data_IF_506337239025
#
_entry.id   IF_506337239025
#
_cell.length_a   1.000
_cell.length_b   1.000
_cell.length_c   1.000
_cell.angle_alpha   90.00
_cell.angle_beta   90.00
_cell.angle_gamma   90.00
#
_symmetry.space_group_name_H-M   'P 1'
#
loop_
_entity.id
_entity.type
_entity.pdbx_description
1 polymer ?
#
# COMPACT_ATOMS: atom_id res chain seq x y z
N UNK A 1 -7.77 4.27 11.22
CA UNK A 1 -7.73 3.43 10.19
C UNK A 1 -6.22 3.78 8.98
N UNK A 2 -5.83 2.78 8.66
CA UNK A 2 -4.59 2.47 7.81
C UNK A 2 -5.06 2.68 6.49
N UNK A 3 -3.51 3.94 6.34
CA UNK A 3 -3.07 4.22 4.83
C UNK A 3 -1.72 3.89 4.54
N UNK A 4 -2.02 2.53 3.17
CA UNK A 4 -1.00 1.86 2.76
C UNK A 4 -0.03 2.19 1.57
N UNK A 5 1.14 2.31 1.39
CA UNK A 5 1.92 2.06 0.39
C UNK A 5 2.71 1.14 -0.67
N UNK A 6 2.85 0.81 -1.79
CA UNK A 6 3.52 0.27 -2.01
C UNK A 6 4.49 1.06 -3.58
N UNK A 7 6.06 -0.20 -3.50
CA UNK A 7 6.64 0.30 -4.56
C UNK A 7 6.48 -0.69 -5.85
N UNK A 8 6.09 -0.50 -6.81
CA UNK A 8 6.04 -1.82 -7.83
C UNK A 8 6.57 -1.45 -9.30
N UNK A 9 7.19 -2.56 -9.50
CA UNK A 9 7.77 -2.52 -11.23
C UNK A 9 6.66 -3.90 -11.84
N UNK A 10 5.78 -3.54 -12.67
CA UNK A 10 5.04 -3.91 -13.95
C UNK A 10 5.96 -4.00 -15.07
N UNK A 11 5.93 -5.54 -15.64
CA UNK A 11 6.20 -6.09 -17.14
C UNK A 11 5.19 -5.82 -17.62
N UNK A 12 5.83 -5.36 -19.27
CA UNK A 12 4.87 -5.67 -20.40
C UNK A 12 4.89 -6.57 -20.89
N UNK A 13 4.49 -7.19 -21.63
CA UNK A 13 4.44 -8.23 -22.62
C UNK A 13 5.50 -8.01 -23.96
N UNK A 14 6.51 -7.99 -23.50
CA UNK A 14 7.98 -6.81 -24.57
C UNK A 14 9.32 -6.61 -24.20
N UNK A 15 9.19 -6.83 -22.44
CA UNK A 15 10.26 -6.47 -21.48
C UNK A 15 10.23 -4.83 -21.40
N UNK A 16 9.21 -3.90 -21.80
CA UNK A 16 8.93 -3.17 -21.47
C UNK A 16 8.66 -2.80 -19.54
N UNK A 17 8.84 -2.05 -18.95
CA UNK A 17 8.40 -1.99 -17.47
C UNK A 17 7.82 -0.78 -17.11
N UNK A 18 7.17 -0.26 -15.98
CA UNK A 18 6.59 0.38 -15.41
C UNK A 18 7.18 1.17 -13.87
N UNK A 19 7.85 1.60 -13.25
CA UNK A 19 7.75 1.23 -11.93
C UNK A 19 6.70 2.65 -11.30
N UNK A 20 5.93 2.24 -10.11
CA UNK A 20 4.31 2.79 -9.80
C UNK A 20 4.88 2.82 -8.27
N UNK A 21 4.46 4.04 -7.86
CA UNK A 21 4.10 4.40 -6.29
C UNK A 21 2.43 4.51 -6.51
N UNK A 22 2.00 4.09 -5.09
CA UNK A 22 0.87 3.83 -4.85
C UNK A 22 0.49 4.21 -3.72
N UNK A 23 -0.58 4.95 -3.21
CA UNK A 23 -1.01 4.68 -2.04
C UNK A 23 -2.48 4.53 -1.67
N UNK A 24 -2.96 3.78 -0.88
CA UNK A 24 -4.45 3.44 -0.57
C UNK A 24 -5.16 3.76 0.67
N UNK A 25 -5.93 3.89 1.21
CA UNK A 25 -6.94 3.75 2.49
C UNK A 25 -7.99 2.94 2.16
N UNK A 26 -8.57 2.48 3.66
CA UNK A 26 -10.08 2.10 3.91
C UNK A 26 -10.99 3.13 3.13
N UNK A 27 -11.18 4.32 3.34
CA UNK A 27 -11.94 4.66 2.36
C UNK A 27 -11.88 5.33 0.89
N UNK A 28 -10.50 5.78 0.62
CA UNK A 28 -10.26 5.94 -0.53
C UNK A 28 -9.00 5.30 -1.50
N UNK A 29 -8.98 5.72 -2.73
CA UNK A 29 -7.72 5.12 -3.63
C UNK A 29 -7.10 6.69 -3.17
N UNK A 30 -6.14 6.26 -3.17
CA UNK A 30 -5.38 7.66 -3.74
C UNK A 30 -4.01 7.55 -4.81
N UNK A 31 -3.43 8.77 -5.09
CA UNK A 31 -2.52 9.02 -6.31
C UNK A 31 -1.85 7.94 -6.69
N UNK A 32 -1.92 7.19 -8.12
CA UNK A 32 -1.03 6.46 -8.98
C UNK A 32 -0.15 6.83 -9.33
N UNK A 33 0.85 7.13 -9.09
CA UNK A 33 2.47 7.66 -9.56
C UNK A 33 3.69 7.35 -10.17
N UNK A 34 3.64 7.63 -11.94
CA UNK A 34 4.57 6.87 -12.27
C UNK A 34 5.84 7.37 -11.83
N UNK A 35 6.75 6.65 -12.17
CA UNK A 35 8.07 6.93 -11.90
C UNK A 35 8.69 6.19 -13.05
N UNK A 36 9.55 7.57 -13.70
CA UNK A 36 9.75 7.34 -14.95
C UNK A 36 11.33 6.58 -15.04
N UNK A 37 12.14 6.88 -14.11
CA UNK A 37 13.92 6.08 -13.39
C UNK A 37 13.36 5.85 -12.10
N UNK A 38 14.46 4.93 -11.68
CA UNK A 38 14.89 4.65 -9.47
C UNK A 38 14.14 5.62 -9.20
N UNK A 39 13.63 5.30 -7.77
CA UNK A 39 13.04 6.26 -6.81
C UNK A 39 14.05 6.28 -6.19
N UNK A 40 14.78 8.12 -6.21
CA UNK A 40 15.70 8.68 -5.29
C UNK A 40 15.10 8.74 -4.10
N UNK A 41 16.35 9.54 -3.47
CA UNK A 41 15.70 10.03 -2.18
C UNK A 41 14.99 11.60 -2.39
N UNK A 42 15.39 12.11 -3.25
CA UNK A 42 14.40 13.22 -3.06
C UNK A 42 13.48 13.59 -3.88
N UNK A 43 13.32 12.36 -4.68
CA UNK A 43 11.96 12.18 -4.79
C UNK A 43 10.76 11.46 -4.68
N UNK A 44 11.45 10.53 -3.90
CA UNK A 44 11.11 9.87 -2.28
C UNK A 44 10.25 10.77 -1.65
N UNK A 45 10.92 12.19 -0.91
CA UNK A 45 10.44 13.23 0.06
C UNK A 45 9.40 14.01 -1.30
N UNK A 46 9.64 14.14 -2.09
CA UNK A 46 8.33 14.98 -2.65
C UNK A 46 7.18 14.28 -3.03
N UNK A 47 7.62 13.03 -3.12
CA UNK A 47 5.86 12.09 -3.06
C UNK A 47 5.49 12.32 -1.69
N UNK A 48 6.36 11.74 -0.46
CA UNK A 48 5.79 12.33 0.77
C UNK A 48 5.28 13.43 0.89
N UNK A 49 5.40 14.93 0.25
CA UNK A 49 5.27 15.61 0.90
C UNK A 49 4.30 16.36 -0.18
N UNK A 50 4.04 16.41 -1.38
CA UNK A 50 2.93 16.85 -2.25
C UNK A 50 1.88 15.68 -2.27
N UNK A 51 1.86 14.21 -2.33
CA UNK A 51 1.03 13.57 -2.59
C UNK A 51 0.83 12.70 -1.19
N UNK A 52 1.43 12.12 0.12
CA UNK A 52 1.23 11.60 0.73
C UNK A 52 0.71 12.36 1.65
N UNK A 53 1.16 13.61 1.90
CA UNK A 53 0.78 14.92 3.32
C UNK A 53 -0.74 15.02 2.87
N UNK A 54 -1.07 15.54 1.39
CA UNK A 54 -1.98 15.96 1.15
C UNK A 54 -3.24 15.18 1.30
N UNK A 55 -3.30 13.95 0.84
CA UNK A 55 -3.88 12.29 0.75
C UNK A 55 -4.07 12.44 2.00
N UNK A 56 -3.77 12.16 3.06
CA UNK A 56 -3.85 11.86 4.30
C UNK A 56 -4.69 13.19 4.97
N UNK A 57 -4.41 14.68 4.64
CA UNK A 57 -5.04 15.51 5.31
C UNK A 57 -6.69 15.02 4.33
N UNK A 58 -6.91 14.63 3.71
CA UNK A 58 -8.24 14.64 3.22
C UNK A 58 -8.56 13.35 3.69
N UNK A 59 -8.47 12.06 3.54
CA UNK A 59 -8.70 10.87 4.22
C UNK A 59 -8.84 10.76 5.99
N UNK A 60 -7.73 12.26 6.59
CA UNK A 60 -7.79 11.74 7.73
C UNK A 60 -7.80 13.26 8.67
N UNK A 61 -8.65 13.95 8.21
CA UNK A 61 -9.07 15.23 8.85
C UNK A 61 -8.69 15.36 10.12
N UNK A 62 -8.79 14.48 10.88
CA UNK A 62 -8.90 14.03 12.57
C UNK A 62 -7.53 14.24 12.62
N UNK A 63 -6.33 13.96 12.46
CA UNK A 63 -4.85 13.67 12.43
C UNK A 63 -4.71 12.44 12.93
N UNK A 64 -5.87 11.30 13.16
CA UNK A 64 -5.63 9.63 13.59
C UNK A 64 -5.51 8.62 12.10
N UNK A 65 -4.96 9.44 11.64
CA UNK A 65 -4.47 8.55 10.65
C UNK A 65 -2.85 7.72 10.72
N UNK A 66 -3.06 6.55 10.13
CA UNK A 66 -1.90 5.82 10.64
C UNK A 66 -1.31 5.50 8.72
N UNK A 67 0.32 5.69 8.58
CA UNK A 67 0.91 5.16 8.04
C UNK A 67 1.97 4.07 7.50
N UNK A 68 1.21 3.48 6.75
CA UNK A 68 1.90 2.15 6.49
C UNK A 68 3.46 1.81 5.03
N UNK A 69 3.81 1.78 5.22
CA UNK A 69 4.78 1.66 4.00
C UNK A 69 5.99 0.27 3.77
N UNK A 70 5.70 -0.77 3.35
CA UNK A 70 6.01 -1.72 2.50
C UNK A 70 7.56 -2.29 3.24
N UNK A 71 7.97 -3.02 4.12
CA UNK A 71 9.34 -3.32 4.65
C UNK A 71 10.32 -3.97 3.28
N UNK A 72 9.97 -3.91 2.12
CA UNK A 72 10.46 -4.63 1.05
C UNK A 72 11.55 -3.98 0.22
N UNK A 73 11.58 -3.01 0.54
CA UNK A 73 12.78 -1.64 0.28
C UNK A 73 13.87 -1.66 1.45
N UNK A 74 15.34 -2.30 1.22
CA UNK A 74 16.02 -1.34 2.37
C UNK A 74 16.56 -0.29 2.71
N UNK A 75 15.81 0.57 1.32
CA UNK A 75 16.55 1.82 1.50
C UNK A 75 14.48 2.82 1.75
N UNK A 76 14.12 2.49 2.40
CA UNK A 76 13.97 4.19 3.62
C UNK A 76 14.88 4.93 3.82
N UNK A 77 15.51 5.93 2.61
CA UNK A 77 16.31 6.69 2.95
C UNK A 77 16.65 7.52 4.24
N UNK A 78 17.30 7.89 5.15
CA UNK A 78 17.26 8.38 6.44
C UNK A 78 16.29 9.53 6.12
N UNK A 79 16.29 10.28 5.08
CA UNK A 79 15.38 11.57 4.92
C UNK A 79 14.49 11.12 5.17
N UNK A 80 13.91 10.13 4.30
CA UNK A 80 11.84 10.28 4.64
C UNK A 80 11.60 9.50 6.02
N UNK A 81 12.74 8.65 6.55
CA UNK A 81 12.43 8.68 7.87
C UNK A 81 12.34 9.87 8.93
N UNK A 82 13.16 11.21 8.78
CA UNK A 82 13.19 12.40 9.42
C UNK A 82 11.91 13.14 9.04
N UNK A 83 11.50 13.02 7.78
CA UNK A 83 10.47 13.61 7.33
C UNK A 83 8.86 13.28 7.96
N UNK A 84 8.89 11.82 8.35
CA UNK A 84 7.62 11.30 8.90
C UNK A 84 7.60 10.89 10.47
N UNK A 85 8.94 11.79 11.04
CA UNK A 85 9.33 11.94 11.99
C UNK A 85 8.42 13.29 12.36
N UNK A 86 9.21 14.28 11.47
CA UNK A 86 8.59 15.84 11.35
C UNK A 86 7.41 16.46 11.79
N UNK A 87 6.52 15.11 11.11
CA UNK A 87 4.97 14.85 10.37
C UNK A 87 4.39 14.06 11.04
N UNK A 88 4.51 13.67 12.90
CA UNK A 88 4.32 13.11 13.13
C UNK A 88 3.06 13.53 14.48
N UNK A 89 3.10 14.88 14.00
CA UNK A 89 1.49 15.70 14.62
C UNK A 89 0.64 15.25 14.06
N UNK A 90 0.32 15.07 12.70
CA UNK A 90 -0.57 14.85 11.59
C UNK A 90 -1.08 13.72 11.27
N UNK A 91 0.06 12.60 11.27
CA UNK A 91 -0.36 11.00 11.37
C UNK A 91 0.84 10.27 11.90
N UNK A 92 0.58 8.94 12.17
CA UNK A 92 1.41 7.93 13.14
C UNK A 92 2.38 7.12 12.11
N UNK A 93 3.26 7.05 11.58
CA UNK A 93 3.90 5.96 11.04
C UNK A 93 3.91 4.46 11.70
N UNK A 94 2.97 3.87 10.98
CA UNK A 94 3.36 2.14 11.67
C UNK A 94 4.08 1.59 11.09
N UNK A 95 5.25 1.13 12.13
CA UNK A 95 6.12 0.38 11.86
C UNK A 95 5.89 -1.31 11.31
N UNK A 96 5.62 -1.45 9.95
CA UNK A 96 5.67 -3.13 9.63
C UNK A 96 7.13 -3.71 9.79
N UNK A 97 6.84 -4.79 10.72
CA UNK A 97 7.88 -6.01 11.13
C UNK A 97 8.55 -6.34 9.44
N UNK A 98 10.10 -6.83 9.79
CA UNK A 98 10.24 -7.47 8.59
C UNK A 98 9.30 -8.52 7.87
N UNK A 99 9.39 -9.06 6.51
CA UNK A 99 8.58 -9.94 5.84
C UNK A 99 7.20 -10.02 6.26
N UNK A 100 6.25 -9.07 6.49
CA UNK A 100 4.92 -8.81 6.57
C UNK A 100 4.12 -8.39 5.55
N UNK A 101 4.66 -8.54 3.56
CA UNK A 101 4.28 -8.25 3.10
C UNK A 101 2.28 -8.58 3.01
N UNK A 102 2.51 -9.79 3.92
CA UNK A 102 0.77 -10.28 4.06
C UNK A 102 -0.44 -9.43 4.66
N UNK A 103 0.44 -8.20 5.70
CA UNK A 103 -0.30 -7.55 5.98
C UNK A 103 -0.08 -6.25 5.71
N UNK A 104 0.22 -5.93 4.26
CA UNK A 104 -0.54 -4.83 3.45
C UNK A 104 -1.40 -5.04 2.44
N UNK A 105 -2.44 -4.41 2.75
CA UNK A 105 -3.80 -4.30 2.14
C UNK A 105 -3.27 -3.97 0.28
N UNK A 106 -2.52 -3.45 -0.03
CA UNK A 106 -2.37 -3.21 -1.30
C UNK A 106 -1.52 -4.01 -2.07
N UNK A 107 -1.25 -5.10 -1.63
CA UNK A 107 -0.79 -6.54 -2.17
C UNK A 107 -1.62 -7.20 -3.12
N UNK A 108 -3.09 -7.50 -2.37
CA UNK A 108 -4.31 -7.72 -2.86
C UNK A 108 -4.91 -6.73 -4.67
N UNK A 109 -4.91 -5.95 -3.77
CA UNK A 109 -5.33 -4.63 -5.08
C UNK A 109 -4.24 -4.96 -6.31
N UNK A 110 -3.29 -5.09 -5.78
CA UNK A 110 -1.85 -5.09 -7.37
C UNK A 110 -1.99 -6.06 -7.74
N UNK A 111 -2.43 -7.71 -6.66
CA UNK A 111 -2.70 -9.04 -7.70
C UNK A 111 -3.54 -8.57 -8.79
N UNK A 112 -5.03 -8.10 -8.25
CA UNK A 112 -6.09 -7.77 -8.77
C UNK A 112 -5.57 -6.82 -10.11
N UNK A 113 -5.13 -6.27 -9.92
CA UNK A 113 -4.34 -4.77 -11.31
C UNK A 113 -3.93 -5.60 -12.14
N UNK A 114 -2.71 -6.55 -11.80
CA UNK A 114 -2.12 -7.08 -13.25
C UNK A 114 -2.97 -8.10 -13.51
N UNK A 115 -3.85 -8.86 -12.90
CA UNK A 115 -4.81 -9.63 -13.59
C UNK A 115 -5.83 -9.08 -14.66
N UNK A 116 -6.34 -7.43 -13.82
CA UNK A 116 -7.19 -6.94 -14.98
C UNK A 116 -6.20 -6.55 -15.99
N UNK A 117 -4.88 -6.06 -15.86
CA UNK A 117 -4.41 -5.74 -17.31
C UNK A 117 -3.37 -6.61 -17.89
N UNK A 118 -3.60 -7.87 -17.46
CA UNK A 118 -3.25 -9.11 -18.53
C UNK A 118 -4.20 -9.87 -19.44
N UNK A 119 -5.52 -9.38 -18.72
CA UNK A 119 -6.98 -9.87 -19.64
C UNK A 119 -7.11 -8.62 -20.67
N UNK A 120 -6.60 -7.60 -20.28
CA UNK A 120 -7.30 -6.64 -21.66
C UNK A 120 -7.08 -6.93 -23.03
N UNK A 121 -7.91 -6.55 -23.99
CA UNK A 121 -7.34 -6.93 -25.17
C UNK A 121 -8.18 -5.19 -25.69
N UNK A 122 -6.83 -4.99 -26.72
CA UNK A 122 -5.93 -5.19 -27.08
C UNK A 122 -4.48 -4.84 -25.57
N UNK A 123 -3.29 -5.88 -25.82
CA UNK A 123 -2.99 -5.14 -24.30
C UNK A 123 -1.95 -3.86 -24.76
N UNK A 124 -2.18 -3.79 -23.31
CA UNK A 124 -0.94 -2.07 -23.56
C UNK A 124 0.19 -2.16 -23.91
N UNK A 125 0.30 -1.63 -25.10
CA UNK A 125 1.43 -1.89 -25.73
C UNK A 125 3.00 -0.96 -25.57
N UNK A 126 2.57 0.36 -24.59
CA UNK A 126 3.41 1.18 -24.28
C UNK A 126 3.30 1.43 -22.87
N UNK A 127 4.49 1.93 -21.98
CA UNK A 127 4.10 2.59 -21.01
C UNK A 127 3.14 3.50 -20.13
N UNK A 128 2.66 3.98 -21.57
CA UNK A 128 1.90 5.39 -21.48
C UNK A 128 0.47 4.43 -21.16
N UNK A 129 -0.06 3.46 -22.31
CA UNK A 129 -0.89 2.60 -22.45
C UNK A 129 -0.87 1.83 -21.06
N UNK A 130 -0.39 1.17 -20.36
CA UNK A 130 -0.15 0.42 -19.25
C UNK A 130 -0.65 1.35 -17.97
N UNK A 131 0.42 2.59 -18.09
CA UNK A 131 -0.58 3.36 -16.85
C UNK A 131 -2.00 3.69 -16.90
N UNK A 132 -2.45 3.49 -17.97
CA UNK A 132 -3.58 4.26 -18.75
C UNK A 132 -4.55 2.88 -17.89
N UNK A 133 -4.66 1.92 -18.52
CA UNK A 133 -4.78 0.06 -17.94
C UNK A 133 -5.01 -0.06 -16.30
N UNK A 134 -3.86 0.63 -16.08
CA UNK A 134 -3.76 0.36 -14.10
C UNK A 134 -4.61 1.27 -13.96
N UNK A 135 -4.83 2.77 -14.11
CA UNK A 135 -5.97 3.56 -13.62
C UNK A 135 -7.49 3.16 -13.65
N UNK A 136 -7.77 2.74 -15.11
CA UNK A 136 -9.15 2.50 -15.46
C UNK A 136 -9.37 1.35 -14.62
N UNK A 137 -8.15 0.43 -14.61
CA UNK A 137 -8.93 -1.10 -13.50
C UNK A 137 -8.63 -0.85 -12.36
N UNK A 138 -8.48 0.55 -11.83
CA UNK A 138 -8.10 0.77 -10.62
C UNK A 138 -9.60 1.58 -10.16
N UNK A 139 -10.12 2.28 -10.95
CA UNK A 139 -11.10 2.93 -10.88
C UNK A 139 -12.88 2.11 -11.54
N UNK A 140 -12.71 0.58 -11.79
CA UNK A 140 -13.17 0.05 -11.88
C UNK A 140 -13.66 -1.14 -11.07
N UNK A 141 -13.27 -0.79 -10.27
CA UNK A 141 -13.19 -1.51 -8.41
C UNK A 141 -14.38 -1.32 -7.60
N UNK A 142 -15.15 -2.59 -7.04
CA UNK A 142 -17.01 -1.94 -7.28
C UNK A 142 -16.77 -1.24 -5.52
N UNK A 143 -17.78 -0.20 -5.23
CA UNK A 143 -17.78 0.15 -4.14
C UNK A 143 -17.47 -0.56 -2.75
N UNK A 144 -16.95 -0.65 -1.93
CA UNK A 144 -17.03 -1.53 -0.59
C UNK A 144 -15.64 -2.31 -1.20
N UNK A 145 -14.89 -2.29 -2.23
CA UNK A 145 -13.73 -2.99 -2.44
C UNK A 145 -12.82 -2.93 -0.94
N UNK A 146 -12.10 -1.79 -0.73
CA UNK A 146 -11.39 -0.97 -0.28
C UNK A 146 -11.73 -1.67 1.77
N UNK A 147 -12.45 -1.29 1.90
CA UNK A 147 -13.76 -1.73 2.98
C UNK A 147 -13.46 -3.41 2.97
N UNK A 148 -13.56 -3.90 2.16
CA UNK A 148 -13.73 -5.26 2.47
C UNK A 148 -12.15 -6.18 2.32
N UNK A 149 -11.17 -5.42 2.43
CA UNK A 149 -9.63 -5.76 2.20
C UNK A 149 -9.54 -5.45 3.27
N UNK A 150 -9.87 -4.09 3.89
CA UNK A 150 -9.24 -4.61 5.36
C UNK A 150 -9.90 -4.94 6.83
N UNK A 151 -11.14 -5.26 6.05
CA UNK A 151 -12.09 -6.08 7.07
C UNK A 151 -11.25 -7.78 7.40
N UNK A 152 -10.72 -7.93 5.74
CA UNK A 152 -9.60 -9.45 5.76
C UNK A 152 -8.88 -9.45 6.72
N UNK A 153 -8.20 -8.09 7.33
CA UNK A 153 -6.88 -8.29 7.95
C UNK A 153 -6.60 -8.84 8.93
N UNK A 154 -7.92 -8.67 9.77
CA UNK A 154 -7.74 -9.66 11.20
C UNK A 154 -7.80 -11.10 10.90
N UNK A 155 -8.00 -11.91 9.69
CA UNK A 155 -7.62 -13.33 9.22
C UNK A 155 -6.91 -13.16 8.47
N UNK A 156 -5.66 -12.13 8.00
CA UNK A 156 -4.92 -12.35 7.38
C UNK A 156 -3.63 -12.53 8.20
N UNK A 157 -3.77 -11.71 9.62
CA UNK A 157 -3.08 -11.71 10.16
C UNK A 157 -2.81 -13.17 11.53
N UNK A 158 -4.20 -13.68 11.50
CA UNK A 158 -4.55 -14.55 12.15
C UNK A 158 -3.96 -15.87 11.25
N UNK A 159 -3.89 -16.02 10.02
CA UNK A 159 -3.04 -17.13 9.02
C UNK A 159 -1.83 -16.79 9.12
N UNK A 160 -1.10 -15.49 8.40
CA UNK A 160 -0.30 -15.47 9.28
C UNK A 160 0.84 -15.99 10.34
N UNK A 161 0.05 -15.81 11.09
CA UNK A 161 0.52 -16.41 12.80
C UNK A 161 0.44 -17.55 12.56
N UNK A 162 -0.69 -18.33 12.36
CA UNK A 162 -0.83 -19.52 12.29
C UNK A 162 0.34 -20.63 11.69
N UNK A 163 0.68 -20.06 10.14
CA UNK A 163 1.98 -20.37 8.96
C UNK A 163 3.20 -20.14 9.94
N UNK A 164 3.48 -19.17 11.19
CA UNK A 164 4.80 -18.99 11.41
C UNK A 164 4.92 -19.95 12.87
N UNK A 165 3.98 -19.64 13.93
CA UNK A 165 3.89 -20.86 15.26
C UNK A 165 4.26 -21.50 15.28
N UNK A 166 3.00 -22.11 14.34
CA UNK A 166 2.75 -23.84 14.30
C UNK A 166 1.82 -23.79 14.88
N UNK A 167 0.85 -25.07 14.94
CA UNK A 167 -0.60 -25.16 15.54
C UNK A 167 -0.77 -25.39 16.90
N UNK A 168 0.02 -24.69 17.79
CA UNK A 168 -0.07 -25.27 19.41
C UNK A 168 0.47 -24.07 20.36
N UNK A 169 0.47 -22.44 19.92
CA UNK A 169 0.57 -21.88 21.25
C UNK A 169 0.04 -20.30 20.71
N UNK A 170 -1.33 -20.62 20.63
CA UNK A 170 -2.23 -19.00 20.64
C UNK A 170 -2.61 -18.74 22.32
N UNK A 171 -1.64 -17.93 22.70
CA UNK A 171 -2.33 -16.63 23.60
C UNK A 171 -2.73 -15.74 23.27
N UNK A 172 -3.79 -15.89 23.75
CA UNK A 172 -5.34 -14.71 23.59
C UNK A 172 -5.24 -13.27 23.50
N UNK A 173 -4.20 -12.96 23.03
CA UNK A 173 -3.78 -11.49 22.87
C UNK A 173 -3.35 -10.62 21.96
N UNK A 174 -2.24 -11.86 21.37
CA UNK A 174 -1.20 -11.30 20.22
C UNK A 174 -2.32 -11.25 19.17
N UNK A 175 -2.96 -11.25 18.52
CA UNK A 175 -3.63 -11.11 17.34
C UNK A 175 -5.44 -10.27 17.38
N UNK A 176 -5.53 -10.08 18.49
CA UNK A 176 -6.60 -9.03 19.06
C UNK A 176 -5.58 -7.47 19.00
N UNK A 177 -4.32 -7.52 19.24
CA UNK A 177 -3.74 -6.45 19.41
C UNK A 177 -3.47 -5.41 18.03
N UNK A 178 -2.98 -6.54 17.21
CA UNK A 178 -2.41 -6.25 15.75
C UNK A 178 -3.90 -5.99 15.09
N UNK A 179 -5.32 -6.61 14.60
CA UNK A 179 -6.38 -6.11 14.25
C UNK A 179 -6.94 -5.43 14.89
N UNK A 180 -7.11 -4.64 16.27
CA UNK A 180 -7.64 -3.56 17.18
C UNK A 180 -6.22 -2.39 16.45
N UNK A 181 -4.80 -2.76 16.61
CA UNK A 181 -4.29 -1.44 15.36
C UNK A 181 -4.64 -1.07 14.30
N UNK A 182 -4.95 -2.15 13.31
CA UNK A 182 -5.75 -1.76 12.13
C UNK A 182 -7.45 -1.75 12.29
N UNK A 183 -8.03 -1.81 12.92
CA UNK A 183 -9.52 -1.59 13.22
C UNK A 183 -9.91 -0.26 13.98
N UNK A 184 -8.62 0.39 14.90
CA UNK A 184 -9.15 1.66 15.83
C UNK A 184 -10.09 2.96 14.95
N UNK A 185 -11.08 2.94 14.71
CA UNK A 185 -12.15 3.68 14.83
C UNK A 185 -12.24 4.89 13.60
#
# INVERSE_FOLDING_TARGET
>A
MLVSRSLWWLVLSGGASVMVWDVCSWRDMGPLIRLETTLSSDRYLRILSDHLHSFMSIVHSDGLGQFQQNSATPHTPRVATKWLQEHSSDFRHFHCPPKSSDMNIIEPIWAALQCAVQKRYPPPGTPMDLRTALQDSRCDKPPGYLQTLVDTMPHRVASLLCARVGSKQYETGVPVFLALQCNIE
#
